data_IF_796548599374
#
_entry.id   IF_796548599374
#
_cell.length_a   1.000
_cell.length_b   1.000
_cell.length_c   1.000
_cell.angle_alpha   90.00
_cell.angle_beta   90.00
_cell.angle_gamma   90.00
#
_symmetry.space_group_name_H-M   'P 1'
#
loop_
_entity.id
_entity.type
_entity.pdbx_description
1 polymer ?
#
# COMPACT_ATOMS: atom_id res chain seq x y z
N UNK A 1 -27.96 29.40 -46.35
CA UNK A 1 -28.19 28.51 -45.05
C UNK A 1 -26.80 27.87 -44.12
N UNK A 2 -25.89 28.36 -45.12
CA UNK A 2 -24.34 27.95 -44.03
C UNK A 2 -24.18 28.67 -42.85
N UNK A 3 -24.31 29.85 -42.72
CA UNK A 3 -24.25 31.00 -41.47
C UNK A 3 -25.44 30.33 -40.05
N UNK A 4 -26.15 30.57 -40.70
CA UNK A 4 -27.19 29.38 -39.79
C UNK A 4 -26.63 28.31 -38.95
N UNK A 5 -26.28 27.32 -39.41
CA UNK A 5 -25.42 26.07 -38.86
C UNK A 5 -24.26 26.23 -38.04
N UNK A 6 -23.44 27.29 -38.36
CA UNK A 6 -22.46 27.69 -37.71
C UNK A 6 -22.36 28.58 -36.62
N UNK A 7 -23.75 29.25 -36.38
CA UNK A 7 -24.24 29.65 -35.30
C UNK A 7 -24.69 28.65 -34.28
N UNK A 8 -25.32 27.88 -34.59
CA UNK A 8 -26.28 26.88 -34.01
C UNK A 8 -25.00 25.67 -33.23
N UNK A 9 -23.96 25.72 -33.83
CA UNK A 9 -22.80 24.87 -33.25
C UNK A 9 -22.06 25.57 -32.51
N UNK A 10 -22.00 26.77 -31.93
CA UNK A 10 -21.18 27.50 -31.21
C UNK A 10 -22.02 27.81 -30.02
N UNK A 11 -23.51 27.75 -30.12
CA UNK A 11 -24.19 28.23 -28.91
C UNK A 11 -24.22 26.46 -28.26
N UNK A 12 -24.07 25.52 -28.94
CA UNK A 12 -24.25 24.32 -28.52
C UNK A 12 -23.07 23.84 -27.84
N UNK A 13 -21.90 24.31 -28.28
CA UNK A 13 -20.30 23.59 -27.29
C UNK A 13 -20.26 25.14 -26.49
N UNK A 14 -21.05 26.19 -26.54
CA UNK A 14 -20.86 26.98 -24.96
C UNK A 14 -22.10 26.10 -24.19
N UNK A 15 -23.01 26.27 -24.27
CA UNK A 15 -24.00 25.54 -23.48
C UNK A 15 -23.15 24.41 -22.62
N UNK A 16 -22.68 23.61 -23.73
CA UNK A 16 -21.66 22.25 -23.20
C UNK A 16 -20.87 22.15 -22.15
N UNK A 17 -20.01 23.90 -22.32
CA UNK A 17 -19.01 23.95 -21.42
C UNK A 17 -19.12 24.58 -20.10
N UNK A 18 -20.48 25.06 -20.43
CA UNK A 18 -21.10 25.88 -18.67
C UNK A 18 -21.68 24.73 -17.94
N UNK A 19 -22.40 23.41 -18.68
CA UNK A 19 -22.58 22.35 -17.78
C UNK A 19 -21.64 21.98 -17.28
N UNK A 20 -20.50 21.67 -17.94
CA UNK A 20 -18.85 20.75 -17.28
C UNK A 20 -18.47 21.82 -16.26
N UNK A 21 -18.30 23.01 -16.30
CA UNK A 21 -18.22 23.98 -15.54
C UNK A 21 -19.09 24.07 -13.96
N UNK A 22 -20.64 24.25 -13.91
CA UNK A 22 -21.29 24.54 -13.17
C UNK A 22 -21.08 22.33 -12.38
N UNK A 23 -20.85 21.90 -13.40
CA UNK A 23 -20.94 19.94 -12.72
C UNK A 23 -19.82 19.95 -11.77
N UNK A 24 -18.34 20.70 -12.21
CA UNK A 24 -17.20 20.61 -11.50
C UNK A 24 -17.52 21.27 -10.20
N UNK A 25 -17.99 22.75 -10.17
CA UNK A 25 -17.66 22.78 -8.95
C UNK A 25 -18.97 22.41 -8.12
N UNK A 26 -19.80 21.84 -8.78
CA UNK A 26 -20.79 21.12 -7.16
C UNK A 26 -19.80 19.98 -7.04
N UNK A 27 -19.16 19.48 -6.93
CA UNK A 27 -18.30 17.94 -7.11
C UNK A 27 -17.07 18.59 -5.81
N UNK A 28 -17.23 19.57 -5.88
CA UNK A 28 -15.85 20.00 -4.54
C UNK A 28 -16.61 20.67 -3.23
N UNK A 29 -17.86 20.89 -3.72
CA UNK A 29 -18.65 20.90 -1.82
C UNK A 29 -19.17 19.50 -1.18
N UNK A 30 -18.88 18.06 -2.21
CA UNK A 30 -18.98 16.82 -1.50
C UNK A 30 -17.77 16.87 -0.81
N UNK A 31 -17.24 16.94 -0.94
CA UNK A 31 -15.25 16.22 -0.37
C UNK A 31 -15.20 16.77 1.06
N UNK A 32 -15.96 17.73 1.66
CA UNK A 32 -15.80 18.68 2.65
C UNK A 32 -16.35 17.88 4.36
N UNK A 33 -17.13 16.35 3.89
CA UNK A 33 -17.64 16.12 5.42
C UNK A 33 -17.02 14.72 5.98
N UNK A 34 -16.13 15.06 6.72
CA UNK A 34 -15.82 13.56 7.29
C UNK A 34 -16.20 13.54 8.94
N UNK A 35 -17.28 12.68 8.82
CA UNK A 35 -17.77 12.87 10.55
C UNK A 35 -16.67 12.21 11.38
N UNK A 36 -16.26 13.02 12.40
CA UNK A 36 -15.19 12.86 13.37
C UNK A 36 -16.49 12.62 14.43
N UNK A 37 -15.77 11.24 14.91
CA UNK A 37 -16.35 10.26 15.90
C UNK A 37 -16.68 11.26 17.37
N UNK A 38 -17.18 11.15 17.74
CA UNK A 38 -17.52 11.72 19.06
C UNK A 38 -16.39 11.75 20.15
N UNK A 39 -16.18 12.59 20.91
CA UNK A 39 -15.11 12.39 21.81
C UNK A 39 -15.53 11.56 23.09
N UNK A 40 -14.90 10.30 23.41
CA UNK A 40 -15.21 9.84 24.42
C UNK A 40 -14.94 10.17 25.78
N UNK A 41 -16.27 10.07 26.70
CA UNK A 41 -16.07 10.94 27.76
C UNK A 41 -15.25 9.86 28.66
N UNK A 42 -13.73 10.43 28.87
CA UNK A 42 -13.14 10.74 30.20
C UNK A 42 -13.54 10.85 31.15
N UNK A 43 -13.47 9.69 31.85
CA UNK A 43 -14.10 9.91 33.57
C UNK A 43 -13.22 11.16 34.43
N UNK A 44 -13.35 11.99 34.52
CA UNK A 44 -12.44 12.69 35.46
C UNK A 44 -13.06 11.64 37.13
N UNK A 45 -11.91 11.70 37.69
CA UNK A 45 -11.92 11.15 39.24
C UNK A 45 -11.54 11.78 39.65
N UNK A 46 -12.03 13.15 40.46
CA UNK A 46 -11.67 14.18 41.01
C UNK A 46 -12.08 14.22 42.96
N UNK A 47 -10.96 13.87 43.45
CA UNK A 47 -10.92 14.57 45.25
C UNK A 47 -9.78 14.96 45.60
N UNK A 48 -9.91 16.13 45.57
CA UNK A 48 -9.31 17.11 46.60
C UNK A 48 -9.83 16.65 48.01
N UNK A 49 -8.57 17.46 48.82
CA UNK A 49 -8.44 18.57 49.08
C UNK A 49 -7.03 19.06 50.18
N UNK A 50 -6.85 20.20 49.48
CA UNK A 50 -5.70 21.35 50.19
C UNK A 50 -5.65 21.10 51.62
N UNK A 51 -4.50 21.76 52.17
CA UNK A 51 -3.76 22.56 52.80
C UNK A 51 -2.53 23.19 53.58
N UNK A 52 -2.16 23.75 53.86
CA UNK A 52 -1.14 24.57 52.86
C UNK A 52 0.71 24.80 53.21
N UNK A 53 1.18 26.04 52.76
CA UNK A 53 2.66 26.89 53.27
C UNK A 53 4.23 26.74 53.81
N UNK A 54 4.88 26.83 53.01
CA UNK A 54 6.25 27.54 53.51
C UNK A 54 6.91 28.02 52.22
N UNK A 55 7.45 29.32 52.68
CA UNK A 55 8.54 29.57 51.48
C UNK A 55 10.05 29.85 52.10
N UNK A 56 11.15 30.07 51.37
CA UNK A 56 12.66 30.34 51.55
C UNK A 56 13.10 29.01 51.94
N UNK A 57 14.79 29.43 51.14
CA UNK A 57 15.76 30.07 50.36
C UNK A 57 16.95 28.97 50.09
N UNK A 58 18.16 29.84 49.25
CA UNK A 58 19.10 29.42 49.20
C UNK A 58 19.87 28.70 47.98
N UNK A 59 20.43 29.17 46.91
CA UNK A 59 21.75 29.17 46.27
C UNK A 59 22.37 28.29 46.48
N UNK A 60 22.36 27.33 44.73
CA UNK A 60 23.58 27.08 44.35
C UNK A 60 24.84 26.17 44.75
N UNK A 61 25.60 25.58 43.93
CA UNK A 61 25.71 25.81 42.64
C UNK A 61 26.11 24.30 41.47
N UNK A 62 26.22 24.69 40.27
CA UNK A 62 26.25 22.91 39.80
C UNK A 62 27.37 22.33 39.28
N UNK A 63 26.93 21.38 39.86
CA UNK A 63 27.98 20.27 39.32
C UNK A 63 28.05 19.61 37.97
N UNK A 64 28.19 20.28 36.86
CA UNK A 64 28.08 19.42 35.50
C UNK A 64 29.48 18.74 35.08
N UNK A 65 29.85 17.48 35.18
CA UNK A 65 30.51 16.56 34.85
C UNK A 65 29.79 15.49 33.73
N UNK A 66 29.70 16.25 32.62
CA UNK A 66 29.60 14.73 31.73
C UNK A 66 30.81 14.72 30.90
N UNK A 67 32.06 13.45 31.04
CA UNK A 67 31.01 12.40 30.33
C UNK A 67 31.85 12.38 28.95
N UNK A 68 33.30 11.20 29.03
CA UNK A 68 34.13 10.83 27.92
C UNK A 68 33.00 11.12 26.75
N UNK A 69 33.56 11.77 25.39
CA UNK A 69 33.19 11.84 24.10
C UNK A 69 33.49 10.89 23.95
N UNK A 70 33.38 9.21 23.63
CA UNK A 70 33.54 9.19 22.65
C UNK A 70 33.43 9.29 21.28
N UNK A 71 34.29 9.43 20.81
CA UNK A 71 34.02 9.52 18.91
C UNK A 71 34.07 8.28 18.30
N UNK A 72 32.71 7.68 18.30
CA UNK A 72 32.58 6.74 17.48
C UNK A 72 33.05 7.21 16.15
N UNK A 73 34.04 6.74 15.79
CA UNK A 73 34.49 6.61 14.06
C UNK A 73 33.18 5.84 13.65
N UNK A 74 32.33 6.80 12.72
CA UNK A 74 31.10 6.06 11.95
C UNK A 74 31.65 5.47 10.87
N UNK A 75 31.89 4.16 11.10
CA UNK A 75 31.78 3.38 9.98
C UNK A 75 30.54 2.98 9.04
N UNK A 76 31.02 2.98 7.36
CA UNK A 76 29.68 3.01 6.46
C UNK A 76 28.98 1.54 6.31
N UNK A 77 29.22 0.84 7.55
CA UNK A 77 28.79 -0.86 7.54
C UNK A 77 28.08 -1.09 8.31
N UNK A 78 27.23 -2.18 8.57
CA UNK A 78 26.63 -2.19 9.71
C UNK A 78 27.63 -3.73 10.87
N UNK A 79 27.53 -3.86 11.67
CA UNK A 79 29.16 -4.26 12.20
C UNK A 79 28.45 -6.38 12.18
N UNK A 80 29.24 -6.87 11.66
CA UNK A 80 29.41 -8.11 10.99
C UNK A 80 28.97 -9.29 11.88
N UNK A 81 28.42 -8.69 13.13
CA UNK A 81 28.20 -9.40 14.14
C UNK A 81 26.90 -10.20 14.13
N UNK A 82 26.46 -10.18 12.87
CA UNK A 82 24.90 -10.82 12.67
C UNK A 82 25.21 -11.06 11.07
N UNK A 83 25.50 -12.33 10.52
CA UNK A 83 25.01 -12.58 9.25
C UNK A 83 23.65 -11.97 8.73
N UNK A 84 23.07 -11.41 7.51
CA UNK A 84 21.77 -11.75 7.26
C UNK A 84 21.19 -12.70 6.38
N UNK A 85 19.70 -12.78 7.09
CA UNK A 85 18.90 -13.92 6.22
C UNK A 85 19.51 -14.12 4.70
N UNK A 86 19.56 -14.85 4.16
CA UNK A 86 19.35 -15.50 2.44
C UNK A 86 18.42 -14.78 1.65
N UNK A 87 19.10 -14.07 0.88
CA UNK A 87 17.78 -13.01 0.39
C UNK A 87 17.63 -11.29 0.91
N UNK A 88 18.40 -11.62 1.85
CA UNK A 88 18.02 -9.73 2.07
C UNK A 88 19.39 -9.39 1.30
N UNK A 89 18.73 -7.95 1.40
CA UNK A 89 19.37 -6.83 0.61
C UNK A 89 19.61 -5.65 1.12
N UNK A 90 21.32 -4.86 1.49
CA UNK A 90 21.67 -3.90 1.91
C UNK A 90 20.92 -2.70 1.53
N UNK A 91 20.19 -1.98 1.96
CA UNK A 91 19.83 -0.63 1.70
C UNK A 91 20.17 0.37 3.00
N UNK A 92 20.37 1.77 2.62
CA UNK A 92 20.78 3.43 3.17
C UNK A 92 19.84 3.42 3.74
N UNK A 93 19.72 3.94 5.14
CA UNK A 93 18.64 4.50 5.55
C UNK A 93 19.16 5.89 5.58
N UNK A 94 17.37 6.51 5.20
CA UNK A 94 17.45 8.01 4.56
C UNK A 94 16.97 9.06 5.97
N UNK A 95 17.34 9.91 6.20
CA UNK A 95 16.72 11.14 7.30
C UNK A 95 15.56 10.51 7.98
N UNK A 96 14.91 10.60 8.55
CA UNK A 96 14.04 10.38 9.53
C UNK A 96 13.51 8.99 8.95
N UNK A 97 13.86 7.91 8.61
CA UNK A 97 13.34 6.36 8.19
C UNK A 97 12.83 5.92 9.63
N UNK A 98 12.03 5.10 10.29
CA UNK A 98 12.30 4.38 11.29
C UNK A 98 12.17 2.76 10.89
N UNK A 99 12.23 2.04 11.83
CA UNK A 99 12.06 0.54 11.75
C UNK A 99 10.63 -0.17 11.01
N UNK A 100 9.55 0.91 11.80
CA UNK A 100 8.14 0.88 11.19
C UNK A 100 8.19 1.10 9.70
N UNK A 101 8.47 2.55 9.69
CA UNK A 101 8.20 2.98 8.01
C UNK A 101 8.92 1.55 7.07
N UNK A 102 10.38 1.30 6.96
CA UNK A 102 11.29 0.51 6.64
C UNK A 102 10.11 -1.29 6.70
N UNK A 103 9.93 -1.59 7.84
CA UNK A 103 8.92 -3.00 8.00
C UNK A 103 7.88 -3.25 7.05
N UNK A 104 6.84 -2.09 6.98
CA UNK A 104 5.78 -1.68 5.97
C UNK A 104 6.11 -1.61 4.72
N UNK A 105 7.30 -0.94 4.32
CA UNK A 105 7.70 -0.99 3.05
C UNK A 105 8.01 -2.39 2.60
N UNK A 106 8.71 -2.96 3.12
CA UNK A 106 9.22 -4.46 2.87
C UNK A 106 8.25 -5.54 3.20
N UNK A 107 6.91 -5.31 3.54
CA UNK A 107 5.93 -6.40 4.05
C UNK A 107 7.03 -7.50 5.17
N UNK A 108 7.17 -7.09 6.35
CA UNK A 108 8.35 -7.45 7.25
C UNK A 108 7.77 -6.58 8.55
N UNK A 109 8.33 -7.00 10.00
CA UNK A 109 8.50 -6.74 11.11
C UNK A 109 9.39 -6.03 11.30
N UNK A 110 9.01 -5.09 12.46
CA UNK A 110 10.33 -4.30 12.86
C UNK A 110 10.96 -5.17 13.37
N UNK A 111 10.84 -6.20 15.03
CA UNK A 111 11.86 -7.25 15.26
C UNK A 111 12.11 -7.86 14.29
N UNK A 112 12.11 -8.39 12.81
CA UNK A 112 12.62 -8.88 12.19
C UNK A 112 13.43 -8.46 11.72
N UNK A 113 13.24 -7.13 11.03
CA UNK A 113 14.13 -6.17 10.94
C UNK A 113 15.56 -5.94 12.16
N UNK A 114 14.98 -5.73 13.28
CA UNK A 114 16.17 -5.72 14.15
C UNK A 114 17.02 -6.96 14.44
N UNK A 115 16.12 -8.17 14.62
CA UNK A 115 17.07 -9.05 14.92
C UNK A 115 18.07 -9.70 13.63
N UNK A 116 17.71 -9.60 12.74
CA UNK A 116 18.35 -9.55 10.73
C UNK A 116 19.62 -8.91 11.12
N UNK A 117 19.67 -7.79 11.66
CA UNK A 117 20.48 -6.62 11.72
C UNK A 117 21.17 -6.42 12.89
N UNK A 118 20.88 -7.47 14.08
CA UNK A 118 21.25 -7.34 15.36
C UNK A 118 21.77 -6.25 16.01
N UNK A 119 19.94 -5.01 15.95
CA UNK A 119 19.98 -3.79 16.49
C UNK A 119 19.97 -4.01 17.88
N UNK A 120 20.26 -3.01 18.40
CA UNK A 120 20.21 -3.09 20.04
C UNK A 120 19.05 -2.10 20.72
N UNK A 121 19.31 -0.78 19.64
CA UNK A 121 17.55 0.02 19.56
C UNK A 121 17.60 -0.14 18.57
N UNK A 122 16.47 0.82 18.43
CA UNK A 122 15.12 0.61 17.52
C UNK A 122 15.55 2.44 16.77
N UNK A 123 16.67 2.86 17.26
CA UNK A 123 16.91 4.07 16.61
C UNK A 123 17.75 3.77 15.33
N UNK A 124 17.22 4.31 14.01
CA UNK A 124 18.27 3.73 13.30
C UNK A 124 18.98 5.01 13.04
N UNK A 125 20.50 4.82 12.69
CA UNK A 125 21.39 5.98 12.00
C UNK A 125 21.50 6.53 10.80
N UNK A 126 20.75 8.03 10.13
CA UNK A 126 20.67 7.83 8.57
C UNK A 126 22.10 7.88 8.11
N UNK A 127 22.31 7.55 6.88
CA UNK A 127 23.47 7.17 5.71
C UNK A 127 24.19 5.74 6.09
N UNK A 128 23.33 4.92 7.18
CA UNK A 128 24.15 3.95 7.29
C UNK A 128 23.29 2.47 6.43
N UNK A 129 24.17 1.39 6.31
CA UNK A 129 23.42 0.39 5.53
C UNK A 129 22.57 -0.68 6.85
N UNK A 130 21.77 -0.79 6.57
CA UNK A 130 20.47 -1.62 7.12
C UNK A 130 20.32 -3.00 6.02
N UNK A 131 20.23 -4.41 6.17
CA UNK A 131 19.61 -5.78 5.55
C UNK A 131 18.40 -5.57 5.59
N UNK A 132 17.41 -5.81 4.67
CA UNK A 132 16.34 -5.43 4.13
C UNK A 132 15.61 -7.21 3.51
N UNK A 133 14.08 -7.39 3.71
CA UNK A 133 14.42 -8.67 2.75
C UNK A 133 14.23 -8.53 1.50
N UNK A 134 13.92 -9.23 0.60
CA UNK A 134 13.38 -8.73 -0.83
C UNK A 134 12.09 -8.82 -0.68
N UNK A 135 11.82 -6.90 -1.32
CA UNK A 135 10.05 -7.19 -2.00
C UNK A 135 9.35 -7.92 -2.51
N UNK A 136 8.20 -8.70 -2.06
CA UNK A 136 7.37 -9.77 -2.85
C UNK A 136 7.27 -9.30 -4.42
N UNK A 137 7.95 -10.14 -5.52
CA UNK A 137 8.39 -9.51 -6.47
C UNK A 137 6.48 -10.24 -7.01
N UNK A 138 5.93 -9.86 -7.77
CA UNK A 138 4.70 -10.39 -8.23
C UNK A 138 5.13 -11.68 -9.16
N UNK A 139 4.85 -12.24 -8.86
CA UNK A 139 5.35 -13.74 -9.54
C UNK A 139 4.43 -14.04 -10.32
N UNK A 140 4.78 -13.70 -11.95
CA UNK A 140 3.84 -14.02 -12.69
C UNK A 140 3.18 -15.28 -13.00
N UNK A 141 1.93 -15.25 -12.90
CA UNK A 141 1.15 -16.76 -12.89
C UNK A 141 1.27 -17.04 -14.09
N UNK A 142 2.43 -18.85 -14.88
CA UNK A 142 2.42 -18.82 -16.23
C UNK A 142 1.03 -19.46 -16.44
N UNK A 143 0.88 -18.37 -17.62
CA UNK A 143 -0.86 -18.83 -18.09
C UNK A 143 -0.73 -18.93 -19.63
N UNK A 144 -1.62 -19.38 -20.11
CA UNK A 144 -1.88 -19.92 -21.77
C UNK A 144 -2.18 -21.33 -22.11
N UNK A 145 -2.97 -20.75 -23.15
CA UNK A 145 -3.92 -22.25 -23.96
C UNK A 145 -3.00 -23.50 -24.20
N UNK A 146 -2.86 -24.39 -23.55
CA UNK A 146 -2.41 -25.65 -23.96
C UNK A 146 -2.49 -25.75 -25.75
N UNK A 147 -1.68 -26.53 -25.93
CA UNK A 147 -1.79 -27.76 -27.42
C UNK A 147 -3.18 -27.88 -27.81
N UNK A 148 -4.15 -27.51 -29.30
CA UNK A 148 -5.40 -28.29 -29.64
C UNK A 148 -6.47 -27.21 -28.61
N UNK A 149 -6.43 -26.58 -27.83
CA UNK A 149 -7.57 -25.75 -27.13
C UNK A 149 -7.77 -24.65 -28.27
N UNK A 150 -8.76 -24.27 -28.82
CA UNK A 150 -9.70 -23.74 -29.32
C UNK A 150 -10.27 -22.28 -28.97
N UNK A 151 -10.63 -21.70 -29.30
CA UNK A 151 -11.31 -20.28 -28.70
C UNK A 151 -12.93 -19.91 -28.81
N UNK A 152 -13.73 -20.17 -27.99
CA UNK A 152 -14.84 -19.69 -28.14
C UNK A 152 -15.12 -18.59 -27.41
N UNK A 153 -16.58 -18.10 -28.03
CA UNK A 153 -17.17 -16.66 -27.77
C UNK A 153 -18.34 -17.25 -25.93
N UNK A 154 -18.02 -16.15 -25.17
CA UNK A 154 -18.65 -16.21 -23.97
C UNK A 154 -19.76 -16.19 -24.56
N UNK A 155 -20.93 -16.58 -24.22
CA UNK A 155 -22.63 -16.49 -23.88
C UNK A 155 -22.82 -15.47 -22.75
N UNK A 156 -24.08 -14.58 -22.90
CA UNK A 156 -24.67 -13.88 -21.70
C UNK A 156 -25.26 -15.13 -20.73
N UNK A 157 -24.49 -14.84 -19.36
CA UNK A 157 -24.88 -16.16 -18.64
C UNK A 157 -23.82 -17.14 -18.41
N UNK A 158 -23.00 -16.98 -19.15
CA UNK A 158 -21.80 -18.18 -19.14
C UNK A 158 -20.78 -18.27 -17.80
N UNK A 159 -20.34 -18.71 -17.03
CA UNK A 159 -19.87 -19.22 -15.90
C UNK A 159 -18.63 -20.00 -16.26
N UNK A 160 -17.66 -19.65 -15.83
CA UNK A 160 -16.56 -20.58 -15.38
C UNK A 160 -16.61 -22.00 -15.23
N UNK A 161 -17.37 -22.21 -14.00
CA UNK A 161 -17.92 -23.00 -13.66
C UNK A 161 -18.79 -24.08 -14.86
N UNK A 162 -19.77 -23.87 -15.11
CA UNK A 162 -20.35 -24.48 -16.43
C UNK A 162 -19.53 -24.52 -17.73
N UNK A 163 -18.59 -23.90 -17.68
CA UNK A 163 -17.64 -24.14 -19.09
C UNK A 163 -16.87 -25.16 -18.78
N UNK A 164 -16.63 -24.90 -17.73
CA UNK A 164 -15.80 -26.27 -17.06
C UNK A 164 -16.37 -27.50 -16.74
N UNK A 165 -17.48 -27.38 -16.66
CA UNK A 165 -18.06 -28.68 -16.74
C UNK A 165 -18.84 -29.51 -18.00
N UNK A 166 -18.70 -28.51 -19.10
CA UNK A 166 -19.75 -28.95 -20.12
C UNK A 166 -17.66 -29.70 -21.17
N UNK A 167 -16.80 -29.09 -20.60
CA UNK A 167 -15.47 -29.15 -21.38
C UNK A 167 -14.51 -30.27 -20.62
N UNK A 168 -15.19 -30.65 -19.70
CA UNK A 168 -14.52 -31.99 -18.54
C UNK A 168 -13.20 -31.31 -18.09
N UNK A 169 -13.01 -29.70 -18.08
CA UNK A 169 -12.00 -29.62 -17.42
C UNK A 169 -12.27 -28.50 -15.97
N UNK A 170 -11.11 -28.42 -15.45
CA UNK A 170 -11.61 -27.54 -13.63
C UNK A 170 -11.55 -25.85 -13.92
N UNK A 171 -11.88 -25.14 -13.17
CA UNK A 171 -11.97 -24.08 -12.84
C UNK A 171 -10.90 -23.41 -13.32
N UNK A 172 -9.55 -23.84 -12.65
CA UNK A 172 -8.26 -23.58 -11.98
C UNK A 172 -7.81 -23.94 -13.59
N UNK A 173 -7.97 -24.42 -14.27
CA UNK A 173 -7.16 -25.17 -15.48
C UNK A 173 -7.59 -23.80 -17.16
N UNK A 174 -9.21 -23.45 -16.73
CA UNK A 174 -9.49 -22.65 -17.49
C UNK A 174 -9.16 -21.27 -17.34
N UNK A 175 -8.39 -20.67 -15.87
CA UNK A 175 -8.22 -19.87 -15.26
C UNK A 175 -6.31 -19.43 -16.31
N UNK A 176 -5.75 -20.56 -15.75
CA UNK A 176 -4.44 -21.02 -16.44
C UNK A 176 -4.59 -20.76 -18.01
N UNK A 177 -5.22 -21.14 -18.53
CA UNK A 177 -5.65 -20.66 -19.92
C UNK A 177 -5.28 -19.85 -20.62
N UNK A 178 -6.51 -19.22 -19.62
CA UNK A 178 -7.18 -17.57 -19.91
C UNK A 178 -6.50 -16.60 -19.22
N UNK A 179 -5.21 -16.42 -18.75
CA UNK A 179 -4.77 -15.89 -17.72
C UNK A 179 -5.62 -15.10 -16.89
N UNK A 180 -6.33 -15.64 -16.29
CA UNK A 180 -7.25 -14.99 -15.19
C UNK A 180 -6.96 -14.96 -13.86
N UNK A 181 -5.56 -15.17 -13.70
CA UNK A 181 -4.79 -15.60 -12.42
C UNK A 181 -6.16 -16.10 -11.61
N UNK A 182 -6.76 -15.40 -10.71
CA UNK A 182 -7.97 -15.98 -9.75
C UNK A 182 -9.71 -15.61 -9.75
N UNK A 183 -9.36 -14.87 -11.32
CA UNK A 183 -10.59 -13.97 -11.25
C UNK A 183 -12.06 -15.52 -12.10
N UNK A 184 -12.47 -14.98 -11.73
CA UNK A 184 -13.63 -15.92 -12.21
C UNK A 184 -14.70 -15.31 -12.88
N UNK A 185 -14.63 -14.21 -13.35
CA UNK A 185 -15.06 -12.93 -14.33
C UNK A 185 -15.05 -12.84 -15.64
N UNK A 186 -16.33 -13.44 -16.29
CA UNK A 186 -16.33 -13.44 -17.53
C UNK A 186 -16.79 -12.36 -18.43
N UNK A 187 -16.57 -12.11 -19.36
CA UNK A 187 -17.13 -11.15 -20.32
C UNK A 187 -17.39 -11.71 -21.48
N UNK A 188 -19.31 -11.17 -21.32
CA UNK A 188 -20.02 -11.22 -22.70
C UNK A 188 -19.52 -11.33 -24.15
N UNK A 189 -19.39 -11.58 -24.88
CA UNK A 189 -18.90 -11.51 -26.17
C UNK A 189 -17.56 -11.27 -25.97
N UNK A 190 -16.83 -11.81 -25.20
CA UNK A 190 -15.18 -12.37 -25.20
C UNK A 190 -14.95 -13.39 -25.55
N UNK A 191 -13.50 -13.53 -26.22
CA UNK A 191 -13.19 -14.71 -26.02
C UNK A 191 -12.04 -15.73 -25.20
N UNK A 192 -12.49 -17.00 -25.20
CA UNK A 192 -12.31 -17.63 -23.84
C UNK A 192 -11.39 -18.96 -24.84
N UNK A 193 -10.19 -19.18 -24.68
CA UNK A 193 -9.77 -20.61 -24.54
C UNK A 193 -10.38 -22.07 -24.07
N UNK A 194 -10.83 -23.05 -24.90
CA UNK A 194 -11.12 -24.25 -23.91
C UNK A 194 -10.76 -25.55 -24.83
N UNK A 195 -10.89 -26.01 -24.09
CA UNK A 195 -10.47 -27.71 -25.30
C UNK A 195 -11.47 -27.93 -26.30
N UNK A 196 -11.03 -28.27 -27.29
CA UNK A 196 -11.33 -28.87 -28.08
C UNK A 196 -12.10 -30.53 -28.08
N UNK A 197 -13.22 -30.30 -27.50
CA UNK A 197 -13.88 -31.48 -27.58
C UNK A 197 -14.64 -31.65 -28.93
N UNK A 198 -14.63 -33.03 -28.85
CA UNK A 198 -16.05 -33.12 -29.91
C UNK A 198 -16.95 -33.76 -29.61
N UNK A 199 -17.92 -32.71 -29.68
CA UNK A 199 -19.48 -32.03 -29.25
C UNK A 199 -19.99 -33.40 -30.24
#
# INVERSE_FOLDING_TARGET
MQALRQLGGGLVLGLLSLVIVIGGMSLALAEGYVPQPPPTPTLTNETEPALPSAPSEAASPASSTPSLTETVTASPIPPTNCPPPTGWMLVIVNPGETLEMLAARYHTTPEALRAANCLLFDSLLPGYGLYVPPLPTLTAIPCGAPFGWVQIIVQPGDTLFHISQLYSVTVSQLQRANCLGYSTTLIAGGRLWAPNVST
#
